data_IF_869156355829
#
_entry.id   IF_869156355829
#
_cell.length_a   1.000
_cell.length_b   1.000
_cell.length_c   1.000
_cell.angle_alpha   90.00
_cell.angle_beta   90.00
_cell.angle_gamma   90.00
#
_symmetry.space_group_name_H-M   'P 1'
#
loop_
_entity.id
_entity.type
_entity.pdbx_description
1 polymer ?
#
# COMPACT_ATOMS: atom_id res chain seq x y z
N UNK A 1 -47.95 102.53 37.85
CA UNK A 1 -46.95 103.64 37.85
C UNK A 1 -48.57 104.69 37.91
N UNK A 2 -48.17 105.32 38.57
CA UNK A 2 -49.75 106.45 38.42
C UNK A 2 -49.42 107.66 38.22
N UNK A 3 -49.98 108.51 37.45
CA UNK A 3 -50.34 109.91 36.97
C UNK A 3 -51.16 110.38 37.71
N UNK A 4 -51.21 111.60 38.68
CA UNK A 4 -51.94 112.31 38.95
C UNK A 4 -52.30 113.75 38.05
N UNK A 5 -53.43 114.19 37.84
CA UNK A 5 -53.83 115.42 36.75
C UNK A 5 -52.86 116.88 37.35
N UNK A 6 -52.09 117.48 36.75
CA UNK A 6 -52.21 118.93 37.05
C UNK A 6 -53.06 119.89 36.95
N UNK A 7 -53.55 120.08 37.95
CA UNK A 7 -54.10 122.10 38.36
C UNK A 7 -53.79 122.77 37.50
N UNK A 8 -54.63 123.96 36.94
CA UNK A 8 -54.66 125.28 37.43
C UNK A 8 -55.66 126.22 37.18
N UNK A 9 -56.08 126.58 38.38
CA UNK A 9 -57.55 127.39 38.07
C UNK A 9 -57.41 129.02 37.36
N UNK A 10 -57.45 129.61 36.26
CA UNK A 10 -56.98 131.28 35.96
C UNK A 10 -58.42 132.02 36.35
N UNK A 11 -58.42 132.85 37.41
CA UNK A 11 -59.51 133.65 37.67
C UNK A 11 -59.53 134.96 37.22
N UNK A 12 -60.84 134.98 37.05
CA UNK A 12 -61.16 135.92 36.43
C UNK A 12 -60.98 137.81 35.93
N UNK A 13 -61.38 137.91 35.09
CA UNK A 13 -61.48 139.46 35.13
C UNK A 13 -62.35 140.21 34.45
N UNK A 14 -63.41 140.69 34.92
CA UNK A 14 -64.62 141.56 34.36
C UNK A 14 -64.11 142.89 33.89
N UNK A 15 -63.95 142.87 33.04
CA UNK A 15 -63.73 143.77 32.14
C UNK A 15 -64.97 144.16 30.90
N UNK A 16 -65.99 145.20 31.22
CA UNK A 16 -66.75 145.90 30.08
C UNK A 16 -66.27 147.37 30.28
N UNK A 17 -65.67 147.50 28.67
CA UNK A 17 -65.31 149.01 28.58
C UNK A 17 -65.76 149.41 26.85
N UNK A 18 -66.58 149.91 26.96
CA UNK A 18 -66.92 151.06 25.35
C UNK A 18 -67.63 149.94 24.60
N UNK A 19 -68.33 150.81 23.30
CA UNK A 19 -68.90 150.39 22.28
C UNK A 19 -68.09 150.66 21.55
N UNK A 20 -67.09 149.54 21.36
CA UNK A 20 -66.92 149.53 20.24
C UNK A 20 -67.46 148.21 19.12
N UNK A 21 -67.68 148.88 17.74
CA UNK A 21 -68.47 147.92 17.27
C UNK A 21 -68.17 146.68 16.67
N UNK A 22 -68.72 145.59 17.30
CA UNK A 22 -68.08 144.22 17.18
C UNK A 22 -68.35 143.76 16.05
N UNK A 23 -66.89 143.53 15.21
CA UNK A 23 -67.07 143.29 13.64
C UNK A 23 -67.65 141.55 13.45
N UNK A 24 -68.73 142.13 12.26
CA UNK A 24 -69.14 140.63 11.65
C UNK A 24 -69.14 139.35 11.66
N UNK A 25 -67.52 139.13 11.86
CA UNK A 25 -66.92 138.15 11.67
C UNK A 25 -66.63 137.54 13.11
N UNK A 26 -67.01 138.52 13.77
CA UNK A 26 -67.05 138.32 15.65
C UNK A 26 -68.40 137.58 16.20
N UNK A 27 -69.65 137.48 14.98
CA UNK A 27 -70.81 137.39 15.64
C UNK A 27 -72.04 136.92 15.37
N UNK A 28 -72.17 135.37 16.60
CA UNK A 28 -72.71 134.18 16.27
C UNK A 28 -73.79 134.76 15.25
N UNK A 29 -74.17 133.48 14.97
CA UNK A 29 -75.60 133.35 13.74
C UNK A 29 -76.78 133.96 14.53
N UNK A 30 -76.98 133.71 15.88
CA UNK A 30 -78.13 134.51 16.64
C UNK A 30 -77.78 136.35 16.55
N UNK A 31 -76.37 136.50 16.96
CA UNK A 31 -75.91 137.68 16.62
C UNK A 31 -76.57 138.45 15.66
N UNK A 32 -75.82 137.81 14.36
CA UNK A 32 -76.25 138.12 12.91
C UNK A 32 -77.23 138.62 12.19
N UNK A 33 -78.46 137.64 13.01
CA UNK A 33 -79.88 137.42 12.79
C UNK A 33 -80.19 138.65 12.99
N UNK A 34 -80.00 138.47 14.55
CA UNK A 34 -80.46 139.97 15.41
C UNK A 34 -80.19 141.39 14.51
N UNK A 35 -79.08 141.81 14.06
CA UNK A 35 -78.94 142.95 13.38
C UNK A 35 -79.88 142.51 12.46
N UNK A 36 -79.97 141.91 11.44
CA UNK A 36 -80.93 141.97 10.78
C UNK A 36 -81.90 142.22 10.57
N UNK A 37 -82.72 142.03 11.35
CA UNK A 37 -84.00 142.53 12.50
C UNK A 37 -84.04 144.09 12.76
N UNK A 38 -83.07 144.76 13.18
CA UNK A 38 -82.96 145.93 13.46
C UNK A 38 -82.37 146.93 12.10
N UNK A 39 -81.52 146.62 11.23
CA UNK A 39 -81.11 147.11 9.95
C UNK A 39 -81.85 147.05 9.15
N UNK A 40 -82.77 148.34 8.56
CA UNK A 40 -83.90 148.58 7.49
C UNK A 40 -82.51 148.63 6.34
N UNK A 41 -81.28 148.13 6.09
CA UNK A 41 -80.47 148.76 5.25
C UNK A 41 -79.62 147.88 4.35
N UNK A 42 -79.77 147.90 2.93
CA UNK A 42 -79.50 146.90 2.01
C UNK A 42 -78.24 146.43 2.12
N UNK A 43 -77.20 147.99 2.21
CA UNK A 43 -75.66 147.37 2.68
C UNK A 43 -75.73 146.42 3.95
N UNK A 44 -76.45 146.44 4.92
CA UNK A 44 -76.39 145.50 6.38
C UNK A 44 -76.88 144.42 5.85
N UNK A 45 -77.41 143.59 4.87
CA UNK A 45 -77.76 142.59 4.10
C UNK A 45 -76.81 142.18 3.67
N UNK A 46 -76.63 142.96 2.91
CA UNK A 46 -75.19 142.23 1.69
C UNK A 46 -73.76 141.93 2.67
N UNK A 47 -73.36 142.67 3.46
CA UNK A 47 -72.57 142.59 4.83
C UNK A 47 -72.67 141.50 5.57
N UNK A 48 -73.81 140.68 6.11
CA UNK A 48 -74.05 139.66 6.84
C UNK A 48 -74.27 138.27 5.57
N UNK A 49 -74.67 138.48 4.51
CA UNK A 49 -74.88 137.31 3.46
C UNK A 49 -73.34 136.89 3.23
N UNK A 50 -72.39 138.22 2.68
CA UNK A 50 -70.89 138.05 2.38
C UNK A 50 -70.10 136.89 3.48
N UNK A 51 -70.50 137.50 4.75
CA UNK A 51 -70.15 136.88 6.10
C UNK A 51 -70.72 135.08 6.11
N UNK A 52 -71.43 135.42 6.08
CA UNK A 52 -72.33 133.52 6.09
C UNK A 52 -71.99 133.24 4.77
N UNK A 53 -71.37 132.81 3.49
CA UNK A 53 -71.36 133.12 2.59
C UNK A 53 -69.36 132.79 2.96
N UNK A 54 -68.73 133.39 3.19
CA UNK A 54 -67.19 133.26 4.00
C UNK A 54 -67.41 132.38 5.18
N UNK A 55 -68.25 132.09 6.12
CA UNK A 55 -68.18 131.18 6.97
C UNK A 55 -68.51 129.60 6.51
N UNK A 56 -69.73 129.70 5.54
CA UNK A 56 -69.71 128.16 4.80
C UNK A 56 -68.56 127.87 4.22
N UNK A 57 -68.11 128.95 3.08
CA UNK A 57 -66.75 128.20 2.50
C UNK A 57 -65.39 127.56 3.57
N UNK A 58 -65.72 128.79 5.15
CA UNK A 58 -64.87 127.96 5.65
C UNK A 58 -64.72 126.64 5.74
N UNK A 59 -66.32 126.40 6.97
CA UNK A 59 -66.58 125.06 7.51
C UNK A 59 -66.62 124.14 6.23
N UNK A 60 -67.15 124.21 4.91
CA UNK A 60 -66.85 123.39 3.97
C UNK A 60 -65.34 122.89 3.62
N UNK A 61 -64.00 123.74 3.52
CA UNK A 61 -62.76 123.40 3.58
C UNK A 61 -62.10 122.61 4.72
N UNK A 62 -63.10 123.20 5.90
CA UNK A 62 -62.74 122.50 6.99
C UNK A 62 -63.20 121.03 7.44
N UNK A 63 -64.40 120.76 6.92
CA UNK A 63 -64.89 119.27 6.25
C UNK A 63 -64.13 118.59 5.38
N UNK A 64 -63.70 119.56 4.03
CA UNK A 64 -63.12 118.36 3.54
C UNK A 64 -61.40 118.19 4.07
N UNK A 65 -60.95 118.88 4.91
CA UNK A 65 -59.64 118.66 5.32
C UNK A 65 -59.90 117.51 6.68
N UNK A 66 -60.98 117.64 7.03
CA UNK A 66 -61.32 116.57 7.90
C UNK A 66 -61.36 115.54 7.36
N UNK A 67 -62.37 115.45 6.27
CA UNK A 67 -62.61 113.64 5.31
C UNK A 67 -61.09 113.56 5.19
N UNK A 68 -59.86 114.32 4.50
CA UNK A 68 -58.98 113.58 4.11
C UNK A 68 -58.55 113.06 5.40
N UNK A 69 -58.21 113.70 6.61
CA UNK A 69 -57.45 112.92 7.83
C UNK A 69 -58.13 111.81 8.06
N UNK A 70 -59.56 111.83 7.82
CA UNK A 70 -59.83 110.27 8.49
C UNK A 70 -60.05 109.24 7.49
N UNK A 71 -59.36 109.93 5.79
CA UNK A 71 -59.37 108.32 5.06
C UNK A 71 -57.81 108.51 5.35
N UNK A 72 -57.04 109.37 5.37
CA UNK A 72 -55.73 109.14 5.80
C UNK A 72 -55.33 108.04 7.26
N UNK A 73 -56.11 108.38 8.01
CA UNK A 73 -55.73 107.48 9.39
C UNK A 73 -56.57 106.32 8.88
N UNK A 74 -57.46 106.09 7.88
CA UNK A 74 -57.94 104.43 7.26
C UNK A 74 -56.95 103.65 6.59
N UNK A 75 -56.31 104.24 5.71
CA UNK A 75 -55.03 103.78 4.82
C UNK A 75 -54.15 103.64 5.81
N UNK A 76 -53.56 104.94 6.99
CA UNK A 76 -52.91 103.94 7.89
C UNK A 76 -52.93 103.23 8.59
N UNK A 77 -54.00 102.93 8.96
CA UNK A 77 -54.55 101.72 9.81
C UNK A 77 -54.25 100.34 8.97
N UNK A 78 -54.73 99.95 7.24
CA UNK A 78 -54.77 98.92 6.69
C UNK A 78 -52.78 98.39 6.39
N UNK A 79 -52.54 100.07 6.18
CA UNK A 79 -51.08 99.86 6.04
C UNK A 79 -50.49 98.89 7.39
N UNK A 80 -50.65 99.87 8.55
CA UNK A 80 -50.44 98.95 9.69
C UNK A 80 -50.57 97.69 10.29
N UNK A 81 -51.97 97.11 9.63
CA UNK A 81 -52.62 95.88 9.51
C UNK A 81 -52.15 95.07 8.97
N UNK A 82 -51.16 95.26 7.33
CA UNK A 82 -51.04 94.97 6.66
C UNK A 82 -49.14 94.35 6.89
N UNK A 83 -48.55 95.36 7.60
CA UNK A 83 -47.25 94.89 8.41
C UNK A 83 -47.45 94.30 9.38
N UNK A 84 -48.36 94.24 10.18
CA UNK A 84 -48.45 93.31 11.59
C UNK A 84 -48.46 91.79 10.56
N UNK A 85 -49.39 91.46 10.30
CA UNK A 85 -49.57 89.99 9.38
C UNK A 85 -48.29 89.77 8.61
N UNK A 86 -47.84 90.47 7.95
CA UNK A 86 -46.32 90.14 7.41
C UNK A 86 -45.48 89.67 8.61
N UNK A 87 -45.25 90.30 9.33
CA UNK A 87 -44.31 90.25 10.65
C UNK A 87 -44.61 89.16 11.36
N UNK A 88 -46.09 88.47 11.39
CA UNK A 88 -46.92 87.46 12.09
C UNK A 88 -46.37 86.21 11.31
N UNK A 89 -46.81 86.18 10.39
CA UNK A 89 -46.26 85.29 9.17
C UNK A 89 -44.71 85.37 8.94
N UNK A 90 -43.74 85.90 9.17
CA UNK A 90 -42.46 85.91 9.21
C UNK A 90 -41.82 85.10 10.41
N UNK A 91 -42.70 85.28 11.65
CA UNK A 91 -42.64 84.87 12.76
C UNK A 91 -42.56 83.35 13.06
N UNK A 92 -44.16 82.84 11.87
CA UNK A 92 -44.30 81.63 12.42
C UNK A 92 -43.73 80.71 11.36
N UNK A 93 -43.13 81.17 10.10
CA UNK A 93 -42.26 80.80 9.42
C UNK A 93 -40.77 80.39 10.20
N UNK A 94 -40.47 81.34 10.98
CA UNK A 94 -39.33 81.46 11.96
C UNK A 94 -39.48 80.10 13.00
N UNK A 95 -40.29 79.85 13.76
CA UNK A 95 -40.78 78.70 14.53
C UNK A 95 -41.01 77.48 13.71
N UNK A 96 -42.07 77.62 12.71
CA UNK A 96 -41.51 76.18 11.85
C UNK A 96 -40.32 75.77 11.41
N UNK A 97 -39.06 76.84 10.79
CA UNK A 97 -38.24 75.90 10.51
C UNK A 97 -37.28 75.70 11.79
N UNK A 98 -37.68 76.27 12.78
CA UNK A 98 -36.26 75.80 14.27
C UNK A 98 -37.23 74.65 14.42
N UNK A 99 -38.44 73.90 14.72
CA UNK A 99 -38.65 73.00 14.58
C UNK A 99 -38.29 71.97 13.95
N UNK A 100 -38.78 71.69 12.53
CA UNK A 100 -38.19 71.39 11.65
C UNK A 100 -36.59 71.20 11.68
N UNK A 101 -35.28 71.89 11.89
CA UNK A 101 -34.77 71.20 12.41
C UNK A 101 -34.33 70.86 13.89
N UNK A 102 -34.92 70.86 14.72
CA UNK A 102 -34.59 70.21 16.07
C UNK A 102 -35.33 68.56 15.86
N UNK A 103 -36.33 68.51 15.04
CA UNK A 103 -36.49 67.48 14.29
C UNK A 103 -35.86 66.06 13.38
N UNK A 104 -35.22 67.28 12.43
CA UNK A 104 -34.04 66.91 11.40
C UNK A 104 -32.58 66.36 12.85
N UNK A 105 -32.36 67.33 13.68
CA UNK A 105 -31.38 66.85 14.21
C UNK A 105 -31.31 65.54 15.39
N UNK A 106 -32.96 65.73 15.77
CA UNK A 106 -33.01 63.95 16.56
C UNK A 106 -33.19 62.81 15.57
N UNK A 107 -33.55 62.74 14.03
CA UNK A 107 -33.40 62.23 13.68
C UNK A 107 -32.24 61.59 13.01
N UNK A 108 -31.09 62.74 12.66
CA UNK A 108 -29.44 62.18 12.73
C UNK A 108 -28.96 61.95 13.47
N UNK A 109 -29.12 62.11 14.86
CA UNK A 109 -28.60 61.75 16.03
C UNK A 109 -28.76 60.43 16.40
N UNK A 110 -30.47 59.84 16.08
CA UNK A 110 -31.07 58.51 15.96
C UNK A 110 -30.23 57.53 14.85
N UNK A 111 -30.05 58.62 13.78
CA UNK A 111 -30.02 57.30 12.63
C UNK A 111 -28.07 57.15 12.38
N UNK A 112 -26.97 58.27 13.44
CA UNK A 112 -25.77 57.69 13.54
C UNK A 112 -25.63 56.80 15.00
N UNK A 113 -26.51 56.72 15.75
CA UNK A 113 -26.49 55.88 16.29
C UNK A 113 -27.02 54.45 16.10
N UNK A 114 -28.05 54.09 15.60
CA UNK A 114 -28.33 52.99 14.52
C UNK A 114 -26.77 52.81 13.58
N UNK A 115 -26.28 53.31 13.12
CA UNK A 115 -25.60 53.60 12.21
C UNK A 115 -24.03 52.77 13.16
N UNK A 116 -23.66 53.19 14.11
CA UNK A 116 -22.65 52.79 15.03
C UNK A 116 -22.43 51.95 15.74
N UNK A 117 -23.96 51.20 16.06
CA UNK A 117 -24.62 49.93 16.26
C UNK A 117 -24.32 49.06 15.46
N UNK A 118 -24.27 49.19 14.21
CA UNK A 118 -24.52 48.25 13.26
C UNK A 118 -23.02 48.34 12.68
N UNK A 119 -22.09 49.29 12.63
CA UNK A 119 -20.74 49.04 12.54
C UNK A 119 -19.93 48.21 13.60
N UNK A 120 -20.48 48.24 14.83
CA UNK A 120 -19.91 47.25 15.95
C UNK A 120 -20.18 45.94 15.90
N UNK A 121 -21.41 45.22 15.31
CA UNK A 121 -22.30 44.28 15.18
C UNK A 121 -21.09 43.77 14.05
N UNK A 122 -20.95 44.67 12.91
CA UNK A 122 -19.95 44.08 12.11
C UNK A 122 -18.69 43.93 12.20
N UNK A 123 -18.26 44.71 13.01
CA UNK A 123 -16.98 44.73 13.85
C UNK A 123 -16.81 43.50 14.87
N UNK A 124 -17.46 43.15 15.14
CA UNK A 124 -17.52 42.16 16.02
C UNK A 124 -17.54 40.59 15.34
N UNK A 125 -18.39 40.66 14.03
CA UNK A 125 -18.50 39.61 13.13
C UNK A 125 -17.20 39.50 12.49
N UNK A 126 -16.56 40.49 12.19
CA UNK A 126 -15.42 40.22 11.22
C UNK A 126 -14.17 39.42 12.52
N UNK A 127 -14.07 40.12 13.62
CA UNK A 127 -13.42 39.23 14.19
C UNK A 127 -13.33 37.70 14.99
N UNK A 128 -14.69 37.31 14.76
CA UNK A 128 -15.22 35.73 14.69
C UNK A 128 -14.37 35.42 13.64
N UNK A 129 -14.96 35.94 12.37
CA UNK A 129 -14.44 34.78 10.98
C UNK A 129 -12.69 35.11 10.68
N UNK A 130 -12.11 36.21 11.80
CA UNK A 130 -11.05 35.54 11.30
C UNK A 130 -10.25 34.95 12.44
N UNK A 131 -10.95 34.46 13.26
CA UNK A 131 -10.26 33.66 13.99
C UNK A 131 -10.62 32.22 13.77
N UNK A 132 -12.04 31.97 13.14
CA UNK A 132 -12.27 30.67 12.40
C UNK A 132 -11.43 30.36 11.12
N UNK A 133 -10.68 31.95 10.42
CA UNK A 133 -10.05 31.56 9.11
C UNK A 133 -9.03 31.14 9.61
N UNK A 134 -8.09 31.56 11.24
CA UNK A 134 -7.00 31.14 11.96
C UNK A 134 -6.98 29.40 11.70
N UNK A 135 -8.35 29.42 12.71
CA UNK A 135 -8.41 27.69 13.09
C UNK A 135 -7.96 26.72 11.90
N UNK A 136 -9.07 27.28 10.82
CA UNK A 136 -9.15 26.24 9.59
C UNK A 136 -7.64 26.14 8.63
N UNK A 137 -6.91 27.43 8.92
CA UNK A 137 -5.30 27.43 8.78
C UNK A 137 -4.68 26.20 9.49
N UNK A 138 -4.43 26.36 10.50
CA UNK A 138 -4.15 25.43 11.41
C UNK A 138 -4.02 24.11 11.27
N UNK A 139 -5.86 23.85 11.20
CA UNK A 139 -6.14 22.68 11.16
C UNK A 139 -5.42 21.68 9.48
N UNK A 140 -5.86 23.31 8.39
CA UNK A 140 -5.27 22.57 7.02
C UNK A 140 -3.53 22.72 7.02
N UNK A 141 -2.67 22.87 7.92
CA UNK A 141 -1.91 22.50 8.19
C UNK A 141 -1.46 21.11 8.67
N UNK A 142 -2.34 20.73 9.91
CA UNK A 142 -2.37 19.42 10.75
C UNK A 142 -2.48 18.15 9.66
N UNK A 143 -3.82 18.32 8.57
CA UNK A 143 -4.01 17.74 7.55
C UNK A 143 -3.37 17.33 6.47
N UNK A 144 -2.37 18.47 6.45
CA UNK A 144 -1.21 18.19 5.54
C UNK A 144 0.08 17.30 6.00
N UNK A 145 0.43 17.69 7.32
CA UNK A 145 1.68 17.30 7.88
C UNK A 145 0.79 15.64 8.31
N UNK A 146 -0.64 14.89 8.54
CA UNK A 146 -1.17 13.68 8.51
C UNK A 146 -0.99 13.44 7.05
N UNK A 147 -1.31 14.07 5.76
CA UNK A 147 -1.17 13.20 4.81
C UNK A 147 0.07 12.70 4.15
N UNK A 148 1.38 14.23 4.95
CA UNK A 148 2.49 12.98 4.63
C UNK A 148 2.58 12.20 5.12
N UNK A 149 2.59 11.68 6.58
CA UNK A 149 2.91 11.24 7.39
C UNK A 149 2.65 9.34 6.54
N UNK A 150 1.61 9.80 6.11
CA UNK A 150 0.95 8.25 5.06
C UNK A 150 1.99 8.40 3.93
N UNK A 151 2.66 8.80 3.92
CA UNK A 151 4.27 8.32 2.65
C UNK A 151 4.94 7.12 3.35
N UNK A 152 5.37 7.14 4.80
CA UNK A 152 6.41 6.15 5.52
C UNK A 152 5.47 4.72 5.58
N UNK A 153 4.41 4.47 5.62
CA UNK A 153 3.97 3.44 5.96
C UNK A 153 3.64 3.13 4.19
N UNK A 154 3.19 3.96 3.05
CA UNK A 154 2.84 3.57 1.99
C UNK A 154 4.33 3.00 1.45
N UNK A 155 5.77 3.39 1.77
CA UNK A 155 6.85 3.19 1.64
C UNK A 155 7.02 1.51 2.00
N UNK A 156 6.88 1.09 3.05
CA UNK A 156 7.18 0.16 4.55
C UNK A 156 5.90 -1.24 3.61
N UNK A 157 5.09 -0.46 2.70
CA UNK A 157 3.98 -1.26 2.41
C UNK A 157 4.43 -2.26 0.77
N UNK A 158 5.24 -0.90 0.34
CA UNK A 158 6.13 -1.17 -1.25
C UNK A 158 6.85 -2.32 -0.76
N UNK A 159 8.37 -2.52 0.51
CA UNK A 159 9.41 -3.02 0.53
C UNK A 159 8.45 -4.55 1.05
N UNK A 160 7.17 -4.36 2.15
CA UNK A 160 7.12 -5.81 2.04
C UNK A 160 6.15 -6.58 0.96
N UNK A 161 5.98 -5.78 -0.14
CA UNK A 161 5.34 -6.14 -1.38
C UNK A 161 6.66 -7.40 -2.21
N UNK A 162 7.36 -6.27 -2.56
CA UNK A 162 8.92 -6.94 -2.96
C UNK A 162 9.57 -8.12 -2.22
N UNK A 163 9.90 -7.96 -1.19
CA UNK A 163 9.90 -9.25 0.00
C UNK A 163 9.24 -10.58 -0.22
N UNK A 164 8.08 -10.30 0.22
CA UNK A 164 6.99 -11.46 -0.36
C UNK A 164 7.17 -12.25 -2.03
N UNK A 165 7.76 -11.22 -2.58
CA UNK A 165 8.37 -11.39 -4.20
C UNK A 165 9.50 -12.66 -4.22
N UNK A 166 10.39 -11.88 -2.97
CA UNK A 166 11.55 -12.74 -3.31
C UNK A 166 11.60 -13.95 -2.31
N UNK A 167 10.63 -14.02 -1.21
CA UNK A 167 10.37 -15.16 -0.37
C UNK A 167 9.68 -16.37 -1.50
N UNK A 168 8.58 -15.83 -2.12
CA UNK A 168 8.44 -16.75 -2.78
C UNK A 168 8.65 -17.39 -4.12
N UNK A 169 9.83 -16.61 -4.72
CA UNK A 169 10.49 -17.17 -5.39
C UNK A 169 11.76 -18.06 -5.23
N UNK A 170 12.31 -17.75 -3.62
CA UNK A 170 13.13 -18.76 -2.95
C UNK A 170 12.30 -20.15 -2.61
N UNK A 171 10.70 -19.61 -2.10
CA UNK A 171 9.93 -20.99 -1.79
C UNK A 171 9.69 -22.16 -3.15
N UNK A 172 9.77 -21.34 -4.31
CA UNK A 172 9.57 -21.87 -5.21
C UNK A 172 10.42 -22.69 -5.90
N UNK A 173 11.96 -22.27 -5.55
CA UNK A 173 13.57 -23.16 -5.65
C UNK A 173 13.88 -23.99 -4.73
N UNK A 174 12.95 -24.01 -3.48
CA UNK A 174 13.26 -25.18 -2.77
C UNK A 174 12.69 -26.23 -2.99
N UNK A 175 10.96 -26.08 -3.40
CA UNK A 175 9.95 -26.51 -3.76
C UNK A 175 10.74 -27.91 -5.10
N UNK A 176 11.78 -26.96 -5.90
CA UNK A 176 12.27 -27.63 -7.01
C UNK A 176 13.07 -28.82 -6.66
N UNK A 177 14.17 -28.24 -6.00
CA UNK A 177 15.00 -28.79 -5.19
C UNK A 177 14.39 -30.21 -4.50
N UNK A 178 13.73 -30.34 -3.36
CA UNK A 178 12.73 -31.44 -2.98
C UNK A 178 12.06 -32.86 -3.96
N UNK A 179 11.65 -31.88 -5.05
CA UNK A 179 11.09 -32.75 -6.08
C UNK A 179 12.53 -33.47 -6.94
N UNK A 180 13.63 -32.97 -6.94
CA UNK A 180 14.59 -33.82 -7.49
C UNK A 180 15.38 -34.16 -6.43
N UNK A 181 15.40 -34.21 -5.23
CA UNK A 181 15.52 -35.02 -4.41
C UNK A 181 14.86 -36.48 -3.90
N UNK A 182 13.20 -36.15 -4.44
CA UNK A 182 12.55 -37.18 -4.23
C UNK A 182 12.98 -38.20 -5.42
N UNK A 183 12.90 -37.74 -6.53
CA UNK A 183 13.40 -38.34 -7.64
C UNK A 183 14.96 -39.23 -7.38
N UNK A 184 15.41 -38.64 -6.67
CA UNK A 184 17.04 -39.29 -6.90
C UNK A 184 16.82 -40.62 -6.04
N UNK A 185 15.80 -40.10 -4.32
CA UNK A 185 15.92 -41.12 -3.53
C UNK A 185 14.52 -42.35 -3.96
N UNK A 186 13.86 -42.38 -4.88
CA UNK A 186 13.35 -43.04 -5.63
C UNK A 186 14.09 -43.94 -6.20
N UNK A 187 14.92 -43.57 -7.53
CA UNK A 187 16.11 -44.10 -7.96
C UNK A 187 16.73 -45.17 -7.09
N UNK A 188 17.13 -44.92 -6.01
CA UNK A 188 18.25 -45.02 -5.03
C UNK A 188 17.47 -46.43 -4.97
N UNK A 189 16.44 -46.32 -4.06
CA UNK A 189 15.35 -47.41 -3.19
C UNK A 189 15.18 -48.02 -4.24
N UNK A 190 14.82 -47.94 -5.48
CA UNK A 190 14.82 -49.51 -6.94
C UNK A 190 16.20 -50.42 -7.13
N UNK A 191 17.20 -49.71 -6.82
CA UNK A 191 18.57 -49.53 -6.80
C UNK A 191 19.26 -50.69 -5.51
N UNK A 192 18.73 -50.49 -4.95
CA UNK A 192 18.82 -50.53 -3.31
C UNK A 192 18.08 -52.60 -3.61
N UNK A 193 16.70 -52.09 -4.11
CA UNK A 193 15.73 -53.28 -4.18
C UNK A 193 16.08 -54.06 -5.34
N UNK A 194 16.53 -54.00 -6.72
CA UNK A 194 17.65 -54.56 -7.55
C UNK A 194 18.95 -55.59 -6.74
N UNK A 195 19.64 -54.91 -6.14
CA UNK A 195 20.87 -55.26 -5.18
C UNK A 195 20.57 -56.60 -4.35
N UNK A 196 19.33 -56.25 -3.73
CA UNK A 196 18.67 -57.19 -2.70
C UNK A 196 17.98 -58.21 -3.12
N UNK A 197 17.43 -58.15 -4.29
CA UNK A 197 17.20 -59.49 -5.05
C UNK A 197 18.12 -60.35 -5.44
N UNK A 198 19.18 -59.27 -6.03
CA UNK A 198 20.74 -60.21 -6.76
C UNK A 198 21.29 -60.94 -5.19
N UNK A 199 21.74 -60.38 -3.87
CA UNK A 199 21.91 -61.05 -2.95
C UNK A 199 21.06 -61.98 -2.81
N UNK A 200 19.86 -62.43 -2.60
CA UNK A 200 18.86 -63.24 -2.59
C UNK A 200 19.78 -64.48 -3.23
N UNK A 201 19.45 -64.23 -4.84
CA UNK A 201 19.70 -65.42 -5.83
C UNK A 201 21.70 -65.75 -5.56
N UNK A 202 22.58 -64.95 -5.19
CA UNK A 202 23.85 -65.32 -4.92
C UNK A 202 23.90 -65.83 -3.52
N UNK A 203 22.81 -65.90 -2.88
CA UNK A 203 22.49 -66.82 -1.36
C UNK A 203 22.03 -68.20 -1.69
N UNK A 204 20.97 -68.71 -2.10
CA UNK A 204 20.66 -69.35 -3.03
C UNK A 204 21.63 -69.98 -3.66
N UNK A 205 22.43 -69.78 -4.65
CA UNK A 205 23.44 -70.21 -5.60
C UNK A 205 24.68 -71.01 -4.67
N UNK A 206 24.95 -69.82 -3.65
CA UNK A 206 26.07 -70.34 -2.61
C UNK A 206 25.58 -72.05 -2.17
N UNK A 207 24.49 -72.17 -1.20
CA UNK A 207 23.97 -73.10 -0.64
C UNK A 207 23.72 -74.32 -1.97
N UNK A 208 23.32 -73.93 -2.90
CA UNK A 208 23.49 -74.84 -4.37
C UNK A 208 25.13 -75.57 -4.35
N UNK A 209 26.20 -75.08 -4.42
CA UNK A 209 27.34 -75.21 -4.56
C UNK A 209 27.90 -75.66 -2.96
N UNK A 210 27.30 -75.21 -2.10
CA UNK A 210 28.05 -75.86 -0.58
C UNK A 210 27.49 -77.36 -0.70
N UNK A 211 26.19 -77.95 -1.15
CA UNK A 211 25.59 -79.41 -1.42
C UNK A 211 26.27 -80.21 -2.19
N UNK A 212 26.79 -79.06 -3.21
CA UNK A 212 27.60 -80.07 -4.38
C UNK A 212 28.70 -80.57 -4.21
N UNK A 213 29.45 -79.27 -3.44
CA UNK A 213 31.13 -79.94 -2.56
C UNK A 213 30.52 -81.24 -1.52
N UNK A 214 29.90 -80.83 -0.50
CA UNK A 214 29.50 -82.22 0.43
C UNK A 214 29.19 -83.53 -0.66
N UNK A 215 27.95 -83.56 -1.26
CA UNK A 215 28.11 -84.64 -2.61
C UNK A 215 29.27 -85.07 -2.93
N UNK A 216 30.63 -83.90 -3.66
CA UNK A 216 31.56 -84.30 -3.65
C UNK A 216 32.55 -85.26 -3.62
N UNK A 217 32.84 -84.23 -1.76
CA UNK A 217 33.22 -84.88 -0.68
C UNK A 217 33.18 -86.72 -0.13
N UNK A 218 31.83 -86.76 -0.13
CA UNK A 218 30.93 -88.00 0.35
C UNK A 218 31.34 -89.16 -0.85
N UNK A 219 31.59 -88.76 -2.14
CA UNK A 219 32.09 -89.75 -3.33
C UNK A 219 33.31 -89.76 -2.70
N UNK A 220 33.98 -88.82 -2.62
CA UNK A 220 35.85 -89.14 -2.90
C UNK A 220 36.07 -90.18 -1.36
N UNK A 221 34.99 -89.44 -0.59
CA UNK A 221 35.54 -91.05 0.25
C UNK A 221 34.82 -92.38 0.44
N UNK A 222 33.74 -92.49 -0.48
CA UNK A 222 33.38 -94.06 -0.92
C UNK A 222 34.81 -94.39 -1.76
N UNK A 223 35.01 -93.39 -2.69
CA UNK A 223 35.92 -93.97 -3.31
C UNK A 223 37.33 -94.20 -2.81
N UNK A 224 37.82 -93.35 -1.82
CA UNK A 224 39.15 -93.81 -1.14
C UNK A 224 39.04 -95.20 -0.89
N UNK A 225 37.72 -95.30 0.32
CA UNK A 225 37.29 -96.63 0.61
C UNK A 225 37.05 -97.94 -0.33
N UNK A 226 36.60 -97.76 -1.70
CA UNK A 226 36.97 -98.62 -2.62
C UNK A 226 38.34 -99.17 -2.98
N UNK A 227 39.36 -97.87 -3.46
CA UNK A 227 40.78 -98.17 -3.85
C UNK A 227 41.15 -98.96 -2.34
N UNK A 228 41.09 -98.34 -1.13
CA UNK A 228 41.19 -99.16 0.11
C UNK A 228 41.04 -100.70 0.02
N UNK A 229 39.58 -101.18 -0.18
CA UNK A 229 39.35 -102.35 -0.43
C UNK A 229 40.48 -103.22 -1.93
N UNK A 230 39.89 -102.73 -3.29
CA UNK A 230 40.76 -102.63 -4.15
C UNK A 230 42.29 -103.65 -4.00
N UNK A 231 43.17 -102.68 -3.00
CA UNK A 231 44.24 -102.47 -2.75
C UNK A 231 45.40 -104.23 -2.09
N UNK A 232 43.73 -104.09 -0.92
CA UNK A 232 43.79 -105.46 0.06
C UNK A 232 43.99 -106.98 -1.13
N UNK A 233 43.03 -106.84 -1.84
CA UNK A 233 42.10 -107.89 -2.62
C UNK A 233 43.47 -107.85 -3.94
N UNK A 234 44.31 -106.63 -4.07
CA UNK A 234 45.44 -107.00 -5.32
C UNK A 234 46.66 -108.01 -4.78
N UNK A 235 47.02 -107.59 -2.38
CA UNK A 235 47.55 -107.78 -2.16
C UNK A 235 47.64 -109.38 -1.63
N UNK A 236 46.14 -109.60 -1.56
CA UNK A 236 45.68 -111.27 -1.40
C UNK A 236 46.28 -112.34 -2.67
N UNK A 237 45.68 -111.60 -3.98
CA UNK A 237 45.94 -112.09 -5.08
C UNK A 237 47.34 -112.50 -5.56
N UNK A 238 48.01 -111.51 -5.07
CA UNK A 238 49.69 -111.37 -5.15
C UNK A 238 50.35 -112.27 -4.30
N UNK A 239 50.03 -112.48 -2.98
CA UNK A 239 50.24 -113.36 -1.93
C UNK A 239 49.75 -115.22 -2.45
N UNK A 240 48.71 -115.09 -2.62
CA UNK A 240 48.15 -116.19 -3.80
C UNK A 240 49.05 -116.73 -5.00
N UNK A 241 48.97 -115.85 -5.88
CA UNK A 241 50.07 -115.86 -7.07
C UNK A 241 51.76 -116.84 -6.76
N UNK A 242 52.15 -115.54 -4.92
CA UNK A 242 53.26 -116.09 -4.46
C UNK A 242 53.07 -117.76 -4.58
N UNK A 243 52.06 -118.39 -3.61
CA UNK A 243 51.98 -119.44 -3.23
C UNK A 243 51.70 -120.44 -4.31
N UNK A 244 51.17 -119.87 -5.45
CA UNK A 244 50.83 -121.11 -6.77
C UNK A 244 52.00 -121.31 -7.47
N UNK A 245 53.02 -119.68 -7.57
CA UNK A 245 54.28 -120.01 -7.91
C UNK A 245 55.13 -121.00 -7.10
N UNK A 246 55.33 -121.18 -5.84
CA UNK A 246 56.15 -122.30 -5.07
C UNK A 246 55.65 -123.55 -5.21
N UNK A 247 53.95 -123.67 -5.21
CA UNK A 247 53.59 -125.15 -5.68
C UNK A 247 53.96 -125.37 -7.10
N UNK A 248 53.73 -124.36 -7.93
CA UNK A 248 54.34 -125.07 -9.54
C UNK A 248 56.07 -125.36 -9.33
N UNK A 249 56.55 -124.99 -8.30
CA UNK A 249 58.67 -124.93 -8.19
C UNK A 249 58.25 -126.41 -7.94
N UNK A 250 57.50 -126.90 -6.68
CA UNK A 250 57.68 -127.98 -6.27
C UNK A 250 56.95 -129.09 -7.11
N UNK A 251 56.06 -128.55 -7.72
CA UNK A 251 55.08 -129.96 -8.83
C UNK A 251 56.09 -129.90 -9.88
N UNK A 252 56.88 -129.60 -10.40
CA UNK A 252 58.20 -129.15 -11.09
C UNK A 252 59.04 -129.98 -11.01
N UNK A 253 59.76 -130.16 -9.62
CA UNK A 253 60.44 -130.46 -8.91
C UNK A 253 60.14 -132.07 -8.53
N UNK A 254 58.90 -132.11 -8.38
CA UNK A 254 58.20 -133.36 -8.70
C UNK A 254 58.32 -134.62 -9.94
N UNK A 255 58.03 -133.52 -10.81
CA UNK A 255 57.79 -133.53 -12.27
C UNK A 255 59.48 -133.93 -12.77
N UNK A 256 60.00 -133.71 -12.53
CA UNK A 256 61.59 -133.60 -13.10
C UNK A 256 62.18 -135.16 -11.82
N UNK A 257 61.90 -135.54 -10.84
CA UNK A 257 61.96 -136.33 -10.26
C UNK A 257 61.42 -137.83 -10.44
N UNK A 258 59.68 -137.58 -11.07
CA UNK A 258 59.51 -138.62 -11.91
C UNK A 258 59.90 -138.77 -13.07
N UNK A 259 60.51 -137.91 -14.10
CA UNK A 259 61.06 -138.11 -15.43
C UNK A 259 62.35 -138.80 -15.29
N UNK A 260 63.48 -138.37 -13.90
CA UNK A 260 64.06 -139.32 -13.55
C UNK A 260 64.06 -140.68 -13.53
N UNK A 261 62.86 -141.00 -12.46
CA UNK A 261 62.74 -142.22 -12.39
C UNK A 261 61.65 -143.31 -13.59
N UNK A 262 61.16 -142.63 -14.35
CA UNK A 262 60.27 -142.56 -15.79
C UNK A 262 61.38 -143.35 -16.60
N UNK A 263 62.33 -142.48 -16.97
CA UNK A 263 63.35 -142.35 -17.36
C UNK A 263 64.59 -143.82 -17.11
N UNK A 264 64.45 -143.98 -15.45
CA UNK A 264 65.43 -145.08 -15.21
C UNK A 264 64.60 -146.59 -15.37
N UNK A 265 63.25 -146.76 -15.64
CA UNK A 265 61.82 -147.45 -15.54
C UNK A 265 62.39 -147.91 -17.39
N UNK A 266 62.63 -147.08 -18.08
CA UNK A 266 62.37 -146.97 -19.39
C UNK A 266 64.19 -147.23 -19.87
N UNK A 267 64.84 -147.06 -19.32
CA UNK A 267 66.44 -148.11 -19.66
C UNK A 267 66.49 -148.87 -18.99
N UNK A 268 65.37 -149.30 -18.13
CA UNK A 268 65.55 -151.06 -17.70
C UNK A 268 64.50 -151.52 -18.25
N UNK A 269 63.45 -151.03 -19.20
CA UNK A 269 62.51 -151.57 -19.81
C UNK A 269 62.80 -152.08 -21.01
N UNK A 270 63.56 -150.90 -21.60
CA UNK A 270 64.23 -151.17 -23.01
C UNK A 270 65.39 -152.21 -22.88
N UNK A 271 66.14 -152.98 -21.10
CA UNK A 271 66.43 -153.95 -21.30
C UNK A 271 66.21 -154.93 -20.74
N UNK A 272 64.57 -155.21 -21.38
CA UNK A 272 64.29 -156.51 -21.06
C UNK A 272 63.64 -156.51 -22.41
N UNK A 273 63.50 -155.59 -22.98
CA UNK A 273 62.83 -155.99 -24.88
C UNK A 273 63.99 -155.97 -25.67
N UNK A 274 65.06 -156.73 -25.24
CA UNK A 274 66.00 -156.99 -26.40
C UNK A 274 65.99 -158.49 -27.17
N UNK A 275 64.81 -158.76 -27.41
CA UNK A 275 64.16 -160.01 -27.98
C UNK A 275 62.73 -160.06 -28.49
N UNK A 276 62.49 -159.63 -29.36
CA UNK A 276 61.34 -159.86 -30.68
C UNK A 276 61.84 -158.41 -31.96
N UNK A 277 62.02 -158.60 -32.72
CA UNK A 277 61.94 -157.65 -34.42
C UNK A 277 60.43 -158.21 -35.05
N UNK A 278 59.79 -156.91 -35.23
CA UNK A 278 59.52 -156.91 -36.00
C UNK A 278 58.70 -155.29 -36.37
N UNK A 279 59.05 -154.48 -37.82
CA UNK A 279 58.55 -153.87 -38.45
C UNK A 279 57.66 -153.61 -39.34
N UNK A 280 56.54 -152.71 -39.53
CA UNK A 280 55.94 -152.16 -40.97
C UNK A 280 55.41 -150.75 -40.36
N UNK A 281 54.94 -149.92 -41.63
CA UNK A 281 55.65 -148.65 -41.68
C UNK A 281 54.60 -147.92 -42.58
N UNK A 282 54.69 -146.51 -42.72
CA UNK A 282 54.18 -145.26 -43.09
C UNK A 282 52.93 -144.97 -43.28
N UNK A 283 52.33 -143.46 -43.41
CA UNK A 283 51.00 -142.89 -44.08
C UNK A 283 50.44 -142.28 -42.91
N UNK A 284 50.98 -140.73 -42.95
CA UNK A 284 50.64 -139.45 -43.56
C UNK A 284 49.27 -138.94 -43.42
N UNK A 285 49.03 -137.41 -43.79
CA UNK A 285 48.09 -136.97 -44.27
C UNK A 285 47.37 -136.60 -43.08
N UNK A 286 46.33 -135.32 -42.79
CA UNK A 286 46.58 -133.69 -43.46
C UNK A 286 46.23 -132.77 -42.15
N UNK A 287 46.45 -131.54 -42.54
CA UNK A 287 46.08 -131.01 -42.35
C UNK A 287 44.43 -130.63 -42.69
N UNK A 288 43.74 -129.76 -42.21
CA UNK A 288 42.83 -128.09 -42.62
C UNK A 288 43.18 -127.23 -42.41
N UNK A 289 42.85 -126.12 -43.30
CA UNK A 289 43.23 -124.79 -43.43
C UNK A 289 41.42 -123.93 -43.48
N UNK A 290 41.47 -123.01 -43.23
CA UNK A 290 40.75 -121.64 -43.92
C UNK A 290 39.63 -121.38 -42.43
N UNK A 291 39.33 -120.25 -42.37
CA UNK A 291 39.37 -118.64 -42.87
C UNK A 291 39.00 -118.10 -42.55
N UNK A 292 39.77 -116.95 -43.05
CA UNK A 292 39.27 -115.32 -42.92
C UNK A 292 38.13 -114.87 -42.64
N UNK A 293 37.67 -113.87 -42.22
CA UNK A 293 37.09 -112.36 -42.78
C UNK A 293 37.58 -111.41 -42.42
N UNK A 294 38.29 -110.32 -43.00
CA UNK A 294 38.13 -109.07 -43.09
C UNK A 294 36.96 -108.08 -42.57
N UNK A 295 37.22 -107.00 -42.01
CA UNK A 295 36.28 -105.93 -42.53
C UNK A 295 34.92 -105.11 -42.27
N UNK A 296 34.87 -103.74 -41.36
CA UNK A 296 33.67 -102.86 -41.32
C UNK A 296 32.81 -103.02 -40.61
N UNK A 297 32.79 -101.26 -40.35
CA UNK A 297 31.41 -100.38 -40.33
C UNK A 297 30.41 -100.55 -39.65
N UNK A 298 29.66 -100.20 -38.90
CA UNK A 298 28.12 -100.46 -38.62
C UNK A 298 27.67 -99.92 -37.27
N UNK A 299 27.07 -98.63 -37.15
CA UNK A 299 26.52 -98.41 -36.33
C UNK A 299 24.83 -98.76 -36.33
N UNK A 300 24.46 -99.37 -35.03
CA UNK A 300 23.17 -99.56 -34.42
C UNK A 300 23.30 -99.25 -32.81
N UNK A 301 22.43 -98.47 -32.03
CA UNK A 301 21.25 -98.27 -32.11
C UNK A 301 20.29 -98.65 -31.03
N UNK A 302 19.97 -97.83 -29.73
CA UNK A 302 19.69 -98.73 -28.57
C UNK A 302 18.67 -97.25 -28.78
N UNK A 303 17.13 -97.10 -28.76
CA UNK A 303 16.33 -95.85 -28.67
C UNK A 303 15.60 -95.89 -27.77
N UNK A 304 16.15 -95.17 -26.71
CA UNK A 304 15.27 -94.57 -25.77
C UNK A 304 14.35 -93.08 -26.19
N UNK A 305 13.16 -93.26 -25.95
CA UNK A 305 11.91 -92.32 -26.00
C UNK A 305 12.64 -91.17 -24.89
N UNK A 306 12.43 -89.87 -25.64
CA UNK A 306 12.18 -88.48 -24.90
C UNK A 306 10.59 -88.45 -25.26
N UNK A 307 9.47 -88.26 -24.64
CA UNK A 307 8.70 -87.52 -24.97
C UNK A 307 8.35 -86.37 -24.11
N UNK A 308 8.83 -84.98 -24.63
CA UNK A 308 7.83 -83.48 -24.10
C UNK A 308 7.66 -82.81 -25.44
N UNK A 309 6.34 -83.19 -25.81
CA UNK A 309 5.40 -81.63 -25.74
C UNK A 309 6.05 -80.63 -26.22
N UNK A 310 5.30 -80.32 -27.62
CA UNK A 310 5.45 -79.24 -28.31
C UNK A 310 3.74 -78.51 -27.28
N UNK A 311 4.37 -77.37 -26.67
CA UNK A 311 2.93 -76.41 -26.85
C UNK A 311 3.09 -75.54 -27.85
N UNK A 312 1.88 -75.61 -28.45
CA UNK A 312 1.02 -74.80 -30.04
C UNK A 312 0.36 -74.20 -29.16
N UNK A 313 0.72 -72.46 -29.20
CA UNK A 313 -0.10 -71.18 -28.95
C UNK A 313 -0.33 -70.30 -30.32
N UNK A 314 -0.96 -70.22 -31.20
CA UNK A 314 -1.25 -69.83 -32.35
C UNK A 314 -1.56 -68.26 -32.06
N UNK A 315 -1.06 -67.44 -33.41
CA UNK A 315 -1.95 -66.44 -33.52
C UNK A 315 -2.38 -65.49 -32.32
N UNK A 316 -2.15 -64.01 -32.21
CA UNK A 316 -3.31 -62.93 -32.63
C UNK A 316 -2.48 -61.50 -33.14
N UNK A 317 -3.31 -61.06 -34.03
CA UNK A 317 -2.96 -59.50 -34.39
C UNK A 317 -2.03 -58.60 -34.36
N UNK A 318 -1.71 -58.56 -35.77
CA UNK A 318 -1.36 -56.62 -35.85
C UNK A 318 -1.50 -56.12 -34.59
N UNK A 319 -0.30 -54.83 -34.72
CA UNK A 319 -0.26 -53.50 -35.95
C UNK A 319 0.91 -53.11 -36.26
N UNK A 320 1.06 -52.21 -37.25
CA UNK A 320 2.39 -51.36 -37.92
C UNK A 320 3.18 -50.37 -37.54
N UNK A 321 4.01 -50.02 -38.24
CA UNK A 321 4.69 -48.92 -37.76
C UNK A 321 5.94 -48.28 -36.73
N UNK A 322 7.29 -49.19 -37.52
CA UNK A 322 8.61 -47.75 -36.74
C UNK A 322 8.87 -47.37 -38.42
N UNK A 323 9.03 -45.65 -38.13
CA UNK A 323 9.86 -45.79 -39.66
C UNK A 323 11.69 -45.61 -38.52
N UNK A 324 12.48 -45.77 -39.41
CA UNK A 324 13.78 -45.58 -39.31
C UNK A 324 14.73 -44.38 -39.34
N UNK A 325 14.35 -43.83 -37.86
CA UNK A 325 15.03 -42.64 -38.42
C UNK A 325 16.09 -42.01 -37.27
N UNK A 326 16.61 -43.02 -36.45
CA UNK A 326 17.26 -43.55 -34.60
C UNK A 326 18.43 -42.83 -34.82
N UNK A 327 19.54 -43.00 -36.20
CA UNK A 327 20.98 -42.66 -35.89
C UNK A 327 21.26 -41.17 -36.43
N UNK A 328 20.85 -40.52 -36.50
CA UNK A 328 21.01 -39.14 -36.81
C UNK A 328 20.93 -37.69 -35.98
N UNK A 329 20.07 -38.17 -34.60
CA UNK A 329 19.96 -36.92 -33.85
C UNK A 329 21.04 -36.86 -32.54
N UNK A 330 21.81 -37.96 -31.92
CA UNK A 330 22.62 -38.09 -31.06
C UNK A 330 24.02 -37.48 -31.08
N UNK A 331 24.54 -37.49 -32.64
CA UNK A 331 25.43 -36.46 -32.45
C UNK A 331 25.27 -35.35 -31.98
N UNK A 332 24.11 -34.61 -32.70
CA UNK A 332 23.64 -33.30 -32.59
C UNK A 332 22.80 -32.89 -31.06
N UNK A 333 22.73 -33.45 -29.88
CA UNK A 333 22.48 -33.90 -28.49
C UNK A 333 24.40 -33.81 -28.10
N UNK A 334 24.95 -34.69 -28.41
CA UNK A 334 26.02 -34.81 -27.37
C UNK A 334 26.87 -33.20 -27.62
N UNK A 335 26.83 -33.10 -28.93
CA UNK A 335 27.98 -31.67 -29.31
C UNK A 335 27.11 -30.31 -28.40
N UNK A 336 25.67 -30.49 -28.68
CA UNK A 336 25.32 -29.43 -27.30
C UNK A 336 25.44 -29.37 -26.02
N UNK A 337 25.32 -30.11 -25.65
CA UNK A 337 25.78 -30.49 -24.17
C UNK A 337 27.73 -30.36 -24.22
N UNK A 338 28.10 -30.60 -24.59
CA UNK A 338 29.43 -29.88 -24.18
C UNK A 338 29.81 -28.62 -24.37
N UNK A 339 29.55 -27.93 -25.61
CA UNK A 339 29.44 -26.54 -26.08
C UNK A 339 28.88 -26.16 -24.70
N UNK A 340 27.50 -26.29 -24.02
CA UNK A 340 26.50 -25.57 -22.77
C UNK A 340 28.02 -25.60 -21.33
N UNK A 341 28.60 -26.65 -21.19
CA UNK A 341 29.39 -26.88 -20.08
C UNK A 341 30.45 -26.18 -20.33
N UNK A 342 31.31 -26.10 -21.15
CA UNK A 342 32.02 -25.19 -21.29
C UNK A 342 31.84 -23.33 -21.35
N UNK A 343 30.73 -23.12 -21.76
CA UNK A 343 30.33 -21.46 -21.28
C UNK A 343 29.89 -21.42 -19.96
N UNK A 344 29.76 -22.33 -19.14
CA UNK A 344 29.45 -22.20 -17.51
C UNK A 344 30.52 -22.26 -17.00
N UNK A 345 31.72 -23.27 -17.56
CA UNK A 345 32.68 -23.00 -16.48
C UNK A 345 33.49 -21.76 -16.83
N UNK A 346 33.42 -20.99 -17.83
CA UNK A 346 34.32 -19.84 -18.48
C UNK A 346 33.45 -19.11 -17.60
N UNK A 347 31.76 -18.72 -17.75
CA UNK A 347 31.78 -17.40 -16.35
C UNK A 347 31.64 -17.68 -15.08
N UNK A 348 31.91 -19.35 -14.17
CA UNK A 348 32.68 -18.87 -13.30
C UNK A 348 33.67 -18.56 -13.05
N UNK A 349 34.65 -18.43 -13.69
CA UNK A 349 35.80 -17.96 -13.68
C UNK A 349 36.00 -16.93 -13.95
N UNK A 350 34.91 -15.86 -14.48
CA UNK A 350 34.84 -14.36 -14.04
C UNK A 350 34.00 -13.54 -13.22
N UNK A 351 33.32 -15.19 -12.81
CA UNK A 351 32.81 -14.33 -11.47
C UNK A 351 33.78 -14.31 -10.14
N UNK A 352 34.43 -14.97 -9.91
CA UNK A 352 35.38 -15.30 -8.59
C UNK A 352 36.69 -14.25 -8.68
N UNK A 353 36.57 -13.52 -9.94
CA UNK A 353 37.69 -12.37 -10.44
C UNK A 353 37.04 -10.96 -9.47
N UNK A 354 35.82 -10.90 -9.69
CA UNK A 354 35.32 -9.74 -8.80
C UNK A 354 34.91 -9.23 -7.61
N UNK A 355 34.61 -10.46 -6.68
CA UNK A 355 34.18 -10.63 -5.78
C UNK A 355 35.44 -10.10 -4.45
N UNK A 356 36.20 -9.94 -5.09
CA UNK A 356 38.00 -10.05 -3.97
C UNK A 356 37.64 -8.36 -3.30
N UNK A 357 37.26 -7.33 -4.23
CA UNK A 357 37.88 -6.14 -3.84
C UNK A 357 36.46 -5.43 -3.41
N UNK A 358 35.83 -5.65 -1.98
CA UNK A 358 35.39 -4.48 -0.82
C UNK A 358 35.08 -4.96 0.05
N UNK A 359 35.55 -4.72 0.96
CA UNK A 359 35.00 -5.10 2.53
C UNK A 359 36.38 -4.79 3.41
N UNK A 360 36.64 -3.30 3.67
CA UNK A 360 37.05 -2.83 4.61
C UNK A 360 35.80 -1.85 5.26
N UNK A 361 35.23 -2.71 6.46
CA UNK A 361 34.60 -1.82 7.19
C UNK A 361 34.99 -1.95 8.86
N UNK A 362 35.16 -0.36 9.04
CA UNK A 362 35.76 -0.12 10.72
C UNK A 362 34.81 -0.60 11.45
N UNK A 363 35.62 -1.67 12.29
CA UNK A 363 34.63 -1.75 13.78
C UNK A 363 35.12 -0.75 14.94
N UNK A 364 34.43 0.00 15.78
CA UNK A 364 35.06 0.48 17.10
C UNK A 364 34.16 0.40 18.17
N UNK A 365 34.14 -0.26 19.13
CA UNK A 365 33.79 -0.79 20.66
C UNK A 365 33.40 0.10 21.15
N UNK A 366 32.45 0.49 21.70
CA UNK A 366 32.14 1.28 22.80
C UNK A 366 33.06 0.50 24.55
N UNK A 367 33.08 1.23 25.14
CA UNK A 367 32.93 0.59 26.55
C UNK A 367 32.38 1.47 27.78
N UNK A 368 31.25 1.38 28.32
CA UNK A 368 30.96 1.64 30.12
C UNK A 368 30.70 2.86 30.43
N UNK A 369 29.62 2.74 31.32
CA UNK A 369 29.24 3.05 32.16
C UNK A 369 30.01 4.30 33.42
N UNK A 370 29.48 5.36 33.50
CA UNK A 370 29.34 5.65 34.85
C UNK A 370 27.75 6.06 35.49
N UNK A 371 27.27 5.85 37.08
CA UNK A 371 26.24 6.25 37.30
C UNK A 371 26.93 7.57 38.07
N UNK A 372 26.06 8.41 38.28
CA UNK A 372 25.99 9.37 39.51
C UNK A 372 24.14 9.63 39.03
N UNK A 373 24.24 9.86 40.98
CA UNK A 373 22.49 10.24 40.87
C UNK A 373 22.87 12.41 41.01
N UNK A 374 21.99 12.86 41.29
CA UNK A 374 21.78 14.40 41.72
C UNK A 374 20.34 14.88 41.13
N UNK A 375 19.16 15.22 42.09
CA UNK A 375 18.65 16.20 42.24
C UNK A 375 19.43 17.41 42.67
N UNK A 376 18.78 18.51 42.14
CA UNK A 376 17.40 19.11 42.76
C UNK A 376 17.19 20.28 42.04
N UNK A 377 15.42 20.97 43.05
CA UNK A 377 15.41 22.07 43.08
C UNK A 377 14.86 22.21 41.28
N UNK A 378 12.95 22.13 41.90
CA UNK A 378 12.61 23.46 41.33
C UNK A 378 12.79 24.97 41.34
N UNK A 379 13.06 25.93 40.65
CA UNK A 379 13.21 26.93 40.73
C UNK A 379 12.05 27.68 39.96
N UNK A 380 11.11 28.34 41.03
CA UNK A 380 9.89 29.22 40.73
C UNK A 380 10.84 30.58 40.36
N UNK A 381 10.39 31.14 39.12
CA UNK A 381 10.80 32.53 38.61
C UNK A 381 9.24 33.63 39.00
N UNK A 382 9.52 34.56 39.98
CA UNK A 382 8.71 35.29 40.37
C UNK A 382 10.15 36.60 39.85
N UNK A 383 8.79 37.78 39.44
CA UNK A 383 9.14 39.28 39.45
C UNK A 383 9.83 39.26 38.07
N UNK A 384 9.44 40.59 37.07
CA UNK A 384 8.89 41.60 37.49
C UNK A 384 7.79 42.19 36.83
N UNK A 385 6.59 42.93 37.03
CA UNK A 385 5.80 43.69 36.54
C UNK A 385 6.65 44.91 35.87
N UNK A 386 6.92 45.72 35.30
CA UNK A 386 7.16 46.79 34.78
C UNK A 386 6.34 47.58 34.23
N UNK A 387 5.79 48.48 35.19
CA UNK A 387 5.28 49.29 34.78
C UNK A 387 5.67 50.50 33.89
N UNK A 388 5.77 51.50 33.08
CA UNK A 388 6.01 52.48 32.15
C UNK A 388 4.61 53.07 32.50
N UNK A 389 4.79 54.06 33.33
CA UNK A 389 3.90 55.45 33.26
C UNK A 389 5.13 56.60 32.44
N UNK A 390 4.85 57.10 31.61
CA UNK A 390 5.28 58.41 31.11
C UNK A 390 3.98 59.43 30.34
N UNK A 391 3.28 60.41 31.88
CA UNK A 391 2.60 61.40 31.70
C UNK A 391 3.89 62.73 30.45
N UNK A 392 3.11 63.67 29.98
CA UNK A 392 3.93 65.00 29.06
C UNK A 392 3.08 64.68 27.74
N UNK A 393 2.74 65.48 27.22
CA UNK A 393 2.01 66.78 27.17
C UNK A 393 2.76 67.95 26.66
N UNK A 394 2.13 69.24 26.42
CA UNK A 394 2.64 70.31 25.32
C UNK A 394 3.08 69.84 24.21
N UNK A 395 2.16 70.35 22.94
CA UNK A 395 1.43 71.18 22.89
C UNK A 395 0.95 72.45 21.83
N UNK A 396 0.10 73.13 21.92
CA UNK A 396 -0.27 74.02 20.83
C UNK A 396 -1.31 73.11 19.47
N UNK A 397 -2.04 73.62 18.81
CA UNK A 397 -3.06 75.34 18.68
C UNK A 397 -2.44 76.15 17.56
N UNK A 398 -3.45 76.31 16.38
CA UNK A 398 -3.46 77.11 15.74
C UNK A 398 -3.32 76.69 13.90
N UNK A 399 -4.10 77.08 12.83
CA UNK A 399 -5.27 78.34 12.69
C UNK A 399 -5.68 77.70 11.31
N UNK A 400 -7.30 77.92 11.52
CA UNK A 400 -7.81 79.23 9.94
C UNK A 400 -7.92 78.56 8.57
N UNK A 401 -9.14 78.65 7.65
CA UNK A 401 -9.12 79.48 6.44
C UNK A 401 -9.30 78.17 5.55
N UNK A 402 -10.11 77.34 5.16
CA UNK A 402 -11.42 77.60 3.71
C UNK A 402 -12.59 77.14 4.14
#
# INVERSE_FOLDING_TARGET
>A
MAFQPKTEHGSLTRLIPSTNKKEYCEMSISELVSVLRIAFKIEDFDKIEQELVKREAKFRAEIERLQEKIELERLQGIEFEERLKIREEQCERGKRAQENYEQLLKEVKTNRWIEKHAIEELRRKNVALEREVCELKEFKKTMLDDVNSVDEPRDKIRVLKEEKVGDKNALDVLNMKNIELEEAVKKNLAVIEGLRNENAKLTDEKVGDKNALDVLNMKNIELKEAVMKNLTLIEELRNENAKLTYEKYELKTCFECLERTYNKLFVSYMKVEESTHCSVDTGNAQSPKKGNKEDDVGALGVKFKLEKEIVDLGDDDNDARYTSQGLREEQTISQKIAEKHLQRVEMIKRQRGSDIQASTSTFTSSPDLCEKENLPVKKTMVVTLYIFLNDYDVGTKNDFAR
#
